data_IF_555703874187
#
_entry.id   IF_555703874187
#
_cell.length_a   1.000
_cell.length_b   1.000
_cell.length_c   1.000
_cell.angle_alpha   90.00
_cell.angle_beta   90.00
_cell.angle_gamma   90.00
#
_symmetry.space_group_name_H-M   'P 1'
#
loop_
_entity.id
_entity.type
_entity.pdbx_description
1 polymer ?
#
# COMPACT_ATOMS: atom_id res chain seq x y z
N UNK A 1 12.72 24.64 -31.49
CA UNK A 1 12.84 25.02 -30.22
C UNK A 1 12.27 24.10 -29.43
N UNK A 2 13.16 23.76 -28.14
CA UNK A 2 13.27 22.31 -27.47
C UNK A 2 12.94 23.05 -26.68
N UNK A 3 11.72 23.20 -25.85
CA UNK A 3 11.02 23.49 -24.89
C UNK A 3 12.11 22.57 -23.93
N UNK A 4 13.04 23.90 -23.14
CA UNK A 4 13.97 23.09 -21.88
C UNK A 4 12.55 22.80 -20.70
N UNK A 5 11.57 22.37 -20.86
CA UNK A 5 10.42 21.92 -19.80
C UNK A 5 11.41 21.11 -18.74
N UNK A 6 12.18 21.29 -17.32
CA UNK A 6 12.19 20.59 -16.23
C UNK A 6 11.09 19.81 -16.30
N UNK A 7 11.54 18.60 -16.09
CA UNK A 7 10.49 17.53 -15.64
C UNK A 7 10.33 18.14 -13.99
N UNK A 8 8.76 18.38 -13.77
CA UNK A 8 8.42 18.59 -12.58
C UNK A 8 8.56 17.02 -12.06
N UNK A 9 9.37 17.02 -11.17
CA UNK A 9 9.30 15.28 -10.53
C UNK A 9 8.20 15.55 -9.36
N UNK A 10 7.17 14.64 -10.25
CA UNK A 10 5.74 15.58 -9.09
C UNK A 10 5.48 14.02 -8.25
N UNK A 11 6.73 14.01 -7.19
CA UNK A 11 6.47 13.32 -6.18
C UNK A 11 5.46 13.41 -5.37
N UNK A 12 4.46 13.09 -5.42
CA UNK A 12 3.65 13.78 -4.25
C UNK A 12 2.45 12.51 -3.91
N UNK A 13 2.11 12.79 -2.57
CA UNK A 13 1.12 11.94 -2.11
C UNK A 13 0.38 11.87 -2.19
N UNK A 14 -0.28 10.81 -3.43
CA UNK A 14 -2.00 11.37 -3.26
C UNK A 14 -2.58 9.83 -2.82
N UNK A 15 -3.57 10.03 -2.18
CA UNK A 15 -4.39 9.09 -1.49
C UNK A 15 -3.61 7.80 -0.83
N UNK A 16 -2.81 8.50 -0.19
CA UNK A 16 -1.33 7.34 0.02
C UNK A 16 -0.77 6.50 -0.95
N UNK A 17 -0.43 6.99 -2.10
CA UNK A 17 0.40 6.71 -2.99
C UNK A 17 1.07 7.28 -3.76
N UNK A 18 2.82 7.35 -3.38
CA UNK A 18 3.40 8.47 -4.21
C UNK A 18 3.75 8.62 -5.55
N UNK A 19 2.77 9.48 -6.11
CA UNK A 19 2.97 9.53 -7.67
C UNK A 19 3.74 10.08 -8.28
N UNK A 20 4.07 9.21 -8.98
CA UNK A 20 5.56 9.52 -9.92
C UNK A 20 6.93 8.87 -8.75
N UNK A 21 6.58 7.47 -8.15
CA UNK A 21 7.55 7.13 -7.58
C UNK A 21 7.54 5.77 -7.99
N UNK A 22 8.48 4.78 -8.84
CA UNK A 22 8.72 3.68 -9.61
C UNK A 22 7.72 2.43 -8.61
N UNK A 23 6.71 2.26 -9.32
CA UNK A 23 6.25 0.91 -8.30
C UNK A 23 6.50 -0.12 -8.39
N UNK A 24 7.81 -0.64 -9.26
CA UNK A 24 8.26 -2.12 -9.53
C UNK A 24 9.03 -1.81 -8.16
N UNK A 25 9.91 -0.94 -7.45
CA UNK A 25 10.51 -0.61 -5.83
C UNK A 25 9.73 -0.84 -5.13
N UNK A 26 10.08 -2.02 -4.20
CA UNK A 26 9.56 -2.21 -2.89
C UNK A 26 9.63 -0.83 -1.93
N UNK A 27 10.41 -0.73 -1.72
CA UNK A 27 10.33 1.32 -1.28
C UNK A 27 9.44 1.62 -1.07
N UNK A 28 9.10 2.17 -2.89
CA UNK A 28 7.82 2.78 -2.92
C UNK A 28 6.55 2.33 -1.90
N UNK A 29 6.62 1.09 -1.49
CA UNK A 29 5.51 0.26 -0.63
C UNK A 29 5.63 0.31 0.68
N UNK A 30 6.47 0.27 1.21
CA UNK A 30 7.20 0.63 2.49
C UNK A 30 6.18 1.88 3.58
N UNK A 31 5.57 2.92 2.83
CA UNK A 31 5.10 3.95 3.28
C UNK A 31 3.55 3.07 3.50
N UNK A 32 3.12 2.14 2.29
CA UNK A 32 1.75 2.09 2.88
C UNK A 32 1.95 0.51 3.43
N UNK A 33 2.75 -0.41 3.36
CA UNK A 33 2.88 -1.39 4.63
C UNK A 33 3.10 -0.63 5.89
N UNK A 34 3.44 0.36 6.58
CA UNK A 34 3.80 0.89 6.99
C UNK A 34 2.03 1.34 8.25
N UNK A 35 0.96 1.86 6.91
CA UNK A 35 0.20 2.07 6.95
C UNK A 35 -1.06 0.71 7.41
N UNK A 36 -0.71 0.00 6.35
CA UNK A 36 -1.38 -1.46 7.48
C UNK A 36 -1.00 -1.91 8.53
N UNK A 37 0.01 -1.90 8.57
CA UNK A 37 0.80 -2.23 10.43
C UNK A 37 0.04 -1.41 11.58
N UNK A 38 -0.13 -0.58 10.95
CA UNK A 38 -0.65 0.77 11.83
C UNK A 38 -2.09 0.73 12.30
N UNK A 39 -2.82 0.29 11.24
CA UNK A 39 -4.52 -0.08 11.30
C UNK A 39 -4.66 -1.08 11.52
N UNK A 40 -3.57 -2.79 11.60
CA UNK A 40 -3.90 -3.93 12.19
C UNK A 40 -3.75 -3.67 13.67
N UNK A 41 -2.46 -2.63 13.78
CA UNK A 41 -2.07 -2.54 15.15
C UNK A 41 -3.21 -2.14 16.34
N UNK A 42 -4.17 -0.97 15.77
CA UNK A 42 -5.52 -0.36 16.51
C UNK A 42 -6.11 -1.58 16.61
N UNK A 43 -6.32 -2.72 15.28
CA UNK A 43 -7.25 -3.34 15.53
C UNK A 43 -7.01 -4.86 16.63
N UNK A 44 -5.88 -4.96 16.55
CA UNK A 44 -5.30 -6.16 17.02
C UNK A 44 -5.33 -5.53 19.18
N UNK A 45 -5.68 -4.02 19.09
CA UNK A 45 -5.60 -3.62 20.52
C UNK A 45 -7.02 -3.71 20.96
N UNK A 46 -8.25 -3.60 20.21
CA UNK A 46 -9.79 -3.73 20.10
C UNK A 46 -9.64 -5.54 20.50
N UNK A 47 -10.43 -6.00 21.28
CA UNK A 47 -11.16 -7.56 21.18
C UNK A 47 -12.01 -7.65 20.24
N UNK A 48 -11.37 -7.81 19.13
CA UNK A 48 -12.28 -8.79 17.93
C UNK A 48 -12.26 -10.50 18.34
N UNK A 49 -12.96 -11.19 18.38
CA UNK A 49 -13.62 -12.73 18.37
C UNK A 49 -12.33 -12.81 16.69
N UNK A 50 -12.27 -14.24 16.80
CA UNK A 50 -11.25 -14.75 16.14
C UNK A 50 -11.71 -15.10 14.24
N UNK A 51 -12.73 -15.03 14.60
CA UNK A 51 -13.54 -15.43 13.39
C UNK A 51 -13.34 -13.51 12.52
N UNK A 52 -13.84 -12.87 13.43
CA UNK A 52 -14.22 -10.89 12.92
C UNK A 52 -12.40 -10.57 12.83
N UNK A 53 -10.84 -11.08 12.95
CA UNK A 53 -10.38 -11.52 13.00
C UNK A 53 -9.75 -11.45 11.57
N UNK A 54 -10.10 -13.03 10.80
CA UNK A 54 -10.06 -13.20 9.64
C UNK A 54 -10.43 -12.83 8.99
N UNK A 55 -11.80 -12.44 8.76
CA UNK A 55 -12.72 -11.27 8.20
C UNK A 55 -12.28 -10.03 7.91
N UNK A 56 -11.20 -9.47 8.70
CA UNK A 56 -11.11 -8.50 8.81
C UNK A 56 -9.73 -8.41 7.75
N UNK A 57 -9.37 -8.90 8.28
CA UNK A 57 -7.71 -9.76 7.47
C UNK A 57 -7.98 -9.56 5.86
N UNK A 58 -9.10 -10.52 5.84
CA UNK A 58 -9.63 -10.87 4.33
C UNK A 58 -10.06 -9.44 3.66
N UNK A 59 -10.77 -8.44 4.69
CA UNK A 59 -11.56 -7.23 4.11
C UNK A 59 -10.39 -6.17 3.31
N UNK A 60 -9.35 -6.01 4.13
CA UNK A 60 -8.08 -5.31 4.24
C UNK A 60 -7.39 -5.70 3.19
N UNK A 61 -7.16 -7.17 3.25
CA UNK A 61 -6.06 -7.97 2.06
C UNK A 61 -6.89 -7.90 0.48
N UNK A 62 -8.30 -7.75 0.95
CA UNK A 62 -9.02 -7.32 -0.66
C UNK A 62 -9.15 -6.16 -1.09
N UNK A 63 -9.38 -5.22 -0.34
CA UNK A 63 -10.07 -4.08 -0.94
C UNK A 63 -8.86 -3.03 -1.45
N UNK A 64 -7.43 -3.28 -0.76
CA UNK A 64 -6.28 -2.16 -0.59
C UNK A 64 -5.35 -2.57 -1.73
N UNK A 65 -5.07 -3.94 -2.06
CA UNK A 65 -4.33 -4.51 -2.91
C UNK A 65 -5.15 -4.42 -4.19
N UNK A 66 -6.75 -4.51 -4.16
CA UNK A 66 -7.38 -4.29 -5.11
C UNK A 66 -7.41 -2.58 -5.78
N UNK A 67 -7.43 -1.94 -5.05
CA UNK A 67 -7.03 -0.25 -5.07
C UNK A 67 -5.77 -0.51 -5.75
N UNK A 68 -4.96 -1.09 -4.93
CA UNK A 68 -3.74 -0.49 -5.65
C UNK A 68 -2.96 -1.28 -6.83
N UNK A 69 -4.06 -2.39 -6.83
CA UNK A 69 -3.63 -3.65 -8.42
C UNK A 69 -4.05 -2.76 -9.23
N UNK A 70 -5.15 -2.04 -9.15
CA UNK A 70 -5.80 -1.47 -10.37
C UNK A 70 -4.72 -0.22 -11.21
N UNK A 71 -4.22 0.51 -10.58
CA UNK A 71 -2.96 0.87 -10.96
C UNK A 71 -1.62 0.86 -11.04
N UNK A 72 -1.25 -0.23 -10.56
CA UNK A 72 -0.07 -0.80 -10.29
C UNK A 72 0.33 -2.17 -10.04
N UNK A 73 0.87 -2.76 -11.00
CA UNK A 73 1.79 -3.94 -10.65
C UNK A 73 2.66 -4.62 -9.61
N UNK A 74 1.89 -5.21 -8.18
CA UNK A 74 2.76 -5.37 -7.31
C UNK A 74 3.44 -6.19 -7.30
N UNK A 75 4.98 -6.00 -6.71
CA UNK A 75 6.00 -7.31 -6.27
C UNK A 75 5.51 -8.11 -5.47
N UNK A 76 6.13 -9.33 -5.85
CA UNK A 76 5.53 -10.91 -5.14
C UNK A 76 6.60 -10.30 -3.67
N UNK A 77 7.61 -9.80 -3.47
CA UNK A 77 8.19 -9.71 -2.38
C UNK A 77 7.20 -8.83 -1.31
N UNK A 78 6.14 -7.61 -1.91
CA UNK A 78 5.22 -6.81 -1.40
C UNK A 78 4.20 -7.61 -0.89
N UNK A 79 3.68 -8.39 -1.64
CA UNK A 79 2.65 -9.02 -1.21
C UNK A 79 3.20 -10.09 -0.02
N UNK A 80 4.04 -11.43 -0.16
CA UNK A 80 4.80 -11.64 0.97
C UNK A 80 5.03 -11.17 2.16
N UNK A 81 5.61 -9.56 2.39
CA UNK A 81 5.66 -8.67 3.24
C UNK A 81 4.09 -8.31 4.23
N UNK A 82 3.18 -8.37 2.99
CA UNK A 82 1.62 -7.80 3.42
C UNK A 82 0.90 -9.44 3.71
N UNK A 83 1.62 -10.65 3.46
CA UNK A 83 0.64 -11.92 4.07
C UNK A 83 1.06 -11.86 5.90
N UNK A 84 2.49 -11.45 5.83
CA UNK A 84 3.13 -12.03 7.01
C UNK A 84 3.01 -10.85 7.96
N UNK A 85 2.00 -9.97 7.72
CA UNK A 85 1.70 -9.00 8.85
C UNK A 85 0.73 -9.38 9.76
#
# INVERSE_FOLDING_TARGET
MVLNCKILTFLFDYLGISIGANPRRVKTWESMIRKFRKKLSVWKHKILSMMGRICLINSVLTSLPLFFLSFFKMPCLVVKKIVSL
#
